data_IF_715871990003
#
_entry.id   IF_715871990003
#
_cell.length_a   1.000
_cell.length_b   1.000
_cell.length_c   1.000
_cell.angle_alpha   90.00
_cell.angle_beta   90.00
_cell.angle_gamma   90.00
#
_symmetry.space_group_name_H-M   'P 1'
#
loop_
_entity.id
_entity.type
_entity.pdbx_description
1 polymer ?
#
# COMPACT_ATOMS: atom_id res chain seq x y z
N UNK A 1 -15.43 -8.27 5.84
CA UNK A 1 -15.79 -9.89 5.40
C UNK A 1 -16.16 -10.30 7.25
N UNK A 2 -15.29 -9.83 8.01
CA UNK A 2 -15.56 -10.57 9.47
C UNK A 2 -17.71 -10.74 9.82
N UNK A 3 -18.39 -9.53 9.33
CA UNK A 3 -20.17 -9.66 9.15
C UNK A 3 -20.41 -10.22 8.50
N UNK A 4 -19.42 -10.74 6.74
CA UNK A 4 -20.12 -11.13 6.38
C UNK A 4 -20.18 -12.67 6.84
N UNK A 5 -19.06 -13.31 7.13
CA UNK A 5 -18.63 -14.57 7.34
C UNK A 5 -19.44 -14.99 8.89
N UNK A 6 -19.95 -13.82 9.80
CA UNK A 6 -20.83 -14.26 10.85
C UNK A 6 -22.33 -14.28 10.62
N UNK A 7 -22.56 -13.47 9.22
CA UNK A 7 -23.68 -14.20 8.70
C UNK A 7 -23.92 -15.48 8.18
N UNK A 8 -22.94 -16.14 6.97
CA UNK A 8 -22.62 -16.84 6.71
C UNK A 8 -23.01 -18.12 7.91
N UNK A 9 -22.56 -17.97 9.30
CA UNK A 9 -22.44 -19.04 10.15
C UNK A 9 -23.77 -19.48 10.49
N UNK A 10 -24.32 -18.14 11.02
CA UNK A 10 -25.80 -18.40 11.40
C UNK A 10 -26.91 -18.60 10.22
N UNK A 11 -26.70 -18.37 9.44
CA UNK A 11 -27.39 -19.15 8.48
C UNK A 11 -26.87 -20.88 7.37
N UNK A 12 -25.56 -21.12 8.05
CA UNK A 12 -25.20 -22.50 7.85
C UNK A 12 -26.02 -23.27 9.26
N UNK A 13 -25.91 -22.76 10.63
CA UNK A 13 -26.56 -23.22 11.50
C UNK A 13 -27.94 -23.42 11.88
N UNK A 14 -28.41 -22.31 10.62
CA UNK A 14 -29.91 -22.60 10.90
C UNK A 14 -30.41 -23.89 9.49
N UNK A 15 -29.46 -24.36 8.64
CA UNK A 15 -29.92 -24.78 7.55
C UNK A 15 -29.78 -26.70 8.12
N UNK A 16 -29.37 -26.87 9.16
CA UNK A 16 -29.15 -27.69 9.63
C UNK A 16 -27.88 -28.65 9.12
N UNK A 17 -28.41 -30.43 8.76
CA UNK A 17 -27.63 -30.62 8.04
C UNK A 17 -27.20 -30.19 6.79
N UNK A 18 -27.91 -29.86 6.07
CA UNK A 18 -28.00 -29.22 4.50
C UNK A 18 -26.96 -28.06 4.89
N UNK A 19 -26.37 -27.12 5.95
CA UNK A 19 -25.48 -26.19 6.27
C UNK A 19 -24.12 -27.00 6.29
N UNK A 20 -23.94 -28.27 6.78
CA UNK A 20 -22.23 -28.77 6.86
C UNK A 20 -21.53 -28.20 5.74
N UNK A 21 -21.51 -27.93 4.60
CA UNK A 21 -20.44 -27.80 3.58
C UNK A 21 -20.27 -25.90 3.33
N UNK A 22 -21.95 -25.73 3.85
CA UNK A 22 -21.50 -24.29 4.28
C UNK A 22 -20.94 -23.76 5.62
N UNK A 23 -21.23 -24.43 6.25
CA UNK A 23 -19.66 -24.19 7.48
C UNK A 23 -18.53 -24.31 7.08
N UNK A 24 -18.06 -25.18 6.28
CA UNK A 24 -16.68 -25.30 6.18
C UNK A 24 -16.07 -23.82 4.80
N UNK A 25 -16.66 -23.51 4.08
CA UNK A 25 -17.39 -22.15 3.45
C UNK A 25 -17.07 -21.11 4.15
N UNK A 26 -17.89 -20.92 5.32
CA UNK A 26 -17.63 -19.96 6.23
C UNK A 26 -16.22 -19.75 6.87
N UNK A 27 -15.68 -20.85 7.39
CA UNK A 27 -14.34 -20.75 7.64
C UNK A 27 -13.47 -20.22 6.75
N UNK A 28 -12.66 -20.60 5.39
CA UNK A 28 -12.42 -20.51 4.78
C UNK A 28 -12.66 -19.22 4.52
N UNK A 29 -13.82 -18.84 4.43
CA UNK A 29 -14.21 -16.63 4.58
C UNK A 29 -13.78 -16.31 5.39
N UNK A 30 -13.56 -16.59 6.78
CA UNK A 30 -13.29 -16.25 7.59
C UNK A 30 -11.15 -15.83 7.96
N UNK A 31 -11.48 -17.30 7.38
CA UNK A 31 -9.79 -17.03 6.99
C UNK A 31 -9.05 -16.29 5.83
N UNK A 32 -9.88 -16.27 4.61
CA UNK A 32 -9.59 -15.39 3.75
C UNK A 32 -9.57 -13.64 4.33
N UNK A 33 -10.94 -13.64 4.87
CA UNK A 33 -10.84 -12.42 5.50
C UNK A 33 -9.78 -11.59 6.76
N UNK A 34 -9.33 -12.48 7.46
CA UNK A 34 -8.09 -11.95 8.64
C UNK A 34 -7.22 -11.70 7.57
N UNK A 35 -6.49 -12.91 6.41
CA UNK A 35 -5.14 -12.56 5.59
C UNK A 35 -5.61 -11.50 5.01
N UNK A 36 -6.77 -11.20 4.59
CA UNK A 36 -7.25 -9.78 3.71
C UNK A 36 -6.60 -8.89 4.46
N UNK A 37 -7.18 -8.51 5.99
CA UNK A 37 -6.97 -7.86 6.84
C UNK A 37 -5.73 -7.22 7.23
N UNK A 38 -4.52 -8.22 7.59
CA UNK A 38 -3.90 -8.20 8.31
C UNK A 38 -2.57 -7.44 6.63
N UNK A 39 -3.43 -8.13 5.71
CA UNK A 39 -2.29 -7.33 4.58
C UNK A 39 -2.26 -6.24 4.23
N UNK A 40 -3.88 -5.65 4.31
CA UNK A 40 -4.15 -4.64 3.92
C UNK A 40 -3.57 -3.46 5.27
N UNK A 41 -3.82 -3.67 6.75
CA UNK A 41 -3.03 -3.32 8.05
C UNK A 41 -1.69 -2.90 7.60
N UNK A 42 -0.79 -3.97 7.02
CA UNK A 42 0.79 -3.81 6.58
C UNK A 42 0.99 -3.12 5.46
N UNK A 43 -0.04 -3.04 4.64
CA UNK A 43 -0.13 -2.08 3.86
C UNK A 43 0.02 -0.69 4.21
N UNK A 44 -1.43 -0.56 4.96
CA UNK A 44 -1.45 1.10 5.24
C UNK A 44 -0.11 1.65 6.12
N UNK A 45 0.35 0.59 7.00
CA UNK A 45 1.62 1.03 8.07
C UNK A 45 2.56 1.21 7.34
N UNK A 46 3.08 0.87 5.83
CA UNK A 46 3.88 1.44 4.70
C UNK A 46 3.84 2.45 3.54
N UNK A 47 2.15 2.30 3.77
CA UNK A 47 1.87 4.01 2.93
C UNK A 47 1.82 5.09 4.03
N UNK A 48 1.58 4.88 4.84
CA UNK A 48 1.59 6.05 6.15
C UNK A 48 3.54 6.75 5.89
N UNK A 49 3.84 5.84 6.24
CA UNK A 49 5.34 5.63 6.50
C UNK A 49 5.78 6.52 5.12
N UNK A 50 5.90 6.53 3.86
CA UNK A 50 6.30 6.60 2.58
C UNK A 50 5.86 8.05 2.47
N UNK A 51 4.54 8.13 3.24
CA UNK A 51 3.65 9.37 3.26
C UNK A 51 4.48 10.62 3.80
N UNK A 52 4.67 10.26 4.92
CA UNK A 52 5.96 10.82 5.83
C UNK A 52 6.82 11.05 5.44
N UNK A 53 7.96 10.50 4.57
CA UNK A 53 9.44 10.49 4.54
C UNK A 53 9.13 11.59 3.04
N UNK A 54 7.93 11.28 2.11
CA UNK A 54 7.50 12.08 1.28
C UNK A 54 7.76 13.79 1.23
N UNK A 55 6.97 13.66 2.72
CA UNK A 55 6.69 15.01 2.97
C UNK A 55 7.88 15.78 3.67
N UNK A 56 8.77 14.97 4.26
CA UNK A 56 9.83 15.01 5.11
C UNK A 56 10.74 15.72 3.77
N UNK A 57 11.21 14.89 2.70
CA UNK A 57 11.53 15.07 2.07
C UNK A 57 11.15 16.46 1.11
N UNK A 58 10.02 16.74 0.91
CA UNK A 58 10.02 18.35 0.00
C UNK A 58 10.24 19.29 1.17
N UNK A 59 10.25 18.76 2.62
CA UNK A 59 10.83 20.57 3.24
C UNK A 59 12.50 20.21 3.30
N UNK A 60 12.50 19.22 3.33
CA UNK A 60 14.79 19.27 3.32
C UNK A 60 14.49 20.03 1.34
N UNK A 61 13.83 19.57 0.34
CA UNK A 61 14.66 20.41 -0.56
C UNK A 61 14.05 21.63 -0.71
N UNK A 62 12.56 22.12 -0.29
CA UNK A 62 12.75 23.91 0.10
C UNK A 62 13.72 24.26 0.43
N UNK A 63 14.37 23.96 1.61
CA UNK A 63 15.48 24.40 2.72
C UNK A 63 17.05 24.27 1.82
N UNK A 64 16.90 23.09 1.18
CA UNK A 64 18.03 23.16 -0.54
C UNK A 64 17.75 24.32 -0.91
N UNK A 65 16.89 24.33 -1.94
CA UNK A 65 16.73 26.02 -2.80
C UNK A 65 16.76 27.01 -1.71
N UNK A 66 16.48 27.56 -1.01
CA UNK A 66 16.94 28.37 0.04
C UNK A 66 18.22 28.31 0.31
N UNK A 67 19.12 27.70 0.23
CA UNK A 67 20.30 27.43 0.67
C UNK A 67 21.10 28.09 -0.57
N UNK A 68 20.87 27.23 -1.57
CA UNK A 68 21.17 27.89 -2.99
C UNK A 68 21.00 29.17 -3.49
N UNK A 69 19.57 29.89 -2.92
CA UNK A 69 19.46 31.15 -3.06
C UNK A 69 20.35 31.90 -2.65
N UNK A 70 20.68 32.00 -0.85
CA UNK A 70 21.32 32.22 -0.29
C UNK A 70 22.96 32.31 -0.99
N UNK A 71 23.05 31.26 -1.40
CA UNK A 71 24.38 30.85 -1.49
C UNK A 71 24.67 31.85 -3.23
N UNK A 72 24.01 32.41 -3.81
CA UNK A 72 24.11 33.14 -5.15
C UNK A 72 23.96 34.50 -4.87
N UNK A 73 23.06 34.91 -3.79
CA UNK A 73 23.23 36.23 -3.32
C UNK A 73 24.47 36.60 -2.60
N UNK A 74 25.33 35.90 -2.02
CA UNK A 74 26.16 36.27 -1.09
C UNK A 74 27.41 35.74 -2.05
N UNK A 75 27.39 35.50 -2.51
CA UNK A 75 28.57 35.55 -3.76
C UNK A 75 29.12 36.66 -4.33
N UNK A 76 30.40 37.31 -3.91
CA UNK A 76 30.79 38.35 -4.25
C UNK A 76 30.93 39.58 -2.64
N UNK A 77 30.44 39.08 -1.74
CA UNK A 77 29.75 39.44 -0.69
C UNK A 77 30.33 39.28 0.48
N UNK A 78 31.62 40.13 1.33
CA UNK A 78 32.23 39.63 2.13
C UNK A 78 31.24 39.28 3.48
N UNK A 79 31.60 37.73 4.10
CA UNK A 79 30.37 37.84 5.03
C UNK A 79 31.41 37.60 6.31
N UNK A 80 30.47 38.06 7.67
CA UNK A 80 31.04 38.04 8.63
C UNK A 80 31.15 36.26 9.41
N UNK A 81 30.24 35.67 8.97
CA UNK A 81 30.21 34.22 9.09
C UNK A 81 30.91 33.56 7.49
N UNK A 82 32.36 32.47 8.14
CA UNK A 82 32.87 31.80 7.71
C UNK A 82 32.02 31.47 6.24
N UNK A 83 32.69 31.27 5.04
CA UNK A 83 31.46 30.22 3.64
C UNK A 83 31.68 28.65 4.30
N UNK A 84 33.01 28.38 4.87
CA UNK A 84 32.86 26.77 5.09
C UNK A 84 31.94 26.60 6.50
N UNK A 85 31.28 27.51 7.49
CA UNK A 85 30.19 26.99 8.05
C UNK A 85 28.52 26.54 6.83
N UNK A 86 28.38 27.46 5.79
CA UNK A 86 27.44 27.35 4.89
C UNK A 86 27.57 25.88 4.20
N UNK A 87 28.82 26.03 3.68
CA UNK A 87 29.38 24.66 3.21
C UNK A 87 29.07 23.11 3.69
N UNK A 88 29.06 23.40 5.09
CA UNK A 88 28.91 22.53 5.65
C UNK A 88 27.40 22.10 6.63
N UNK A 89 26.48 23.26 6.28
CA UNK A 89 25.49 23.30 6.00
C UNK A 89 24.88 22.38 5.00
N UNK A 90 24.83 23.21 3.96
CA UNK A 90 24.57 22.03 2.57
C UNK A 90 24.89 21.04 2.50
N UNK A 91 25.75 20.56 2.39
CA UNK A 91 26.11 19.16 3.01
C UNK A 91 25.81 18.13 3.61
N UNK A 92 25.04 18.80 4.60
CA UNK A 92 24.21 18.02 5.63
C UNK A 92 22.82 17.92 5.71
N UNK A 93 22.21 19.28 4.40
CA UNK A 93 20.77 19.05 3.92
C UNK A 93 21.10 17.96 2.92
N UNK A 94 22.13 17.74 2.27
CA UNK A 94 22.51 16.62 0.69
C UNK A 94 22.18 15.72 1.39
N UNK A 95 23.39 14.91 2.72
CA UNK A 95 23.12 13.99 3.09
C UNK A 95 21.75 13.55 3.08
N UNK A 96 21.33 14.08 4.14
CA UNK A 96 19.77 14.03 4.82
C UNK A 96 19.00 13.97 3.78
N UNK A 97 18.74 14.36 2.71
CA UNK A 97 17.76 13.80 1.86
C UNK A 97 18.12 12.96 1.11
N UNK A 98 19.58 12.58 0.94
CA UNK A 98 20.20 10.89 0.42
C UNK A 98 19.68 9.98 1.24
N UNK A 99 20.12 10.09 2.42
CA UNK A 99 19.39 9.06 3.28
C UNK A 99 17.88 8.81 3.63
N UNK A 100 17.10 10.24 3.37
CA UNK A 100 15.65 10.18 3.23
C UNK A 100 15.52 9.33 1.60
N UNK A 101 15.74 9.35 0.98
CA UNK A 101 15.42 8.91 -0.51
C UNK A 101 15.89 7.60 0.00
N UNK A 102 16.82 7.00 0.72
CA UNK A 102 17.19 5.48 0.28
C UNK A 102 16.52 4.82 0.98
N UNK A 103 16.10 5.35 2.24
CA UNK A 103 14.69 4.94 3.08
C UNK A 103 13.10 4.76 2.38
N UNK A 104 12.70 5.84 1.70
CA UNK A 104 11.69 5.83 0.87
C UNK A 104 11.56 4.77 -0.49
N UNK A 105 13.03 4.94 -0.93
CA UNK A 105 12.93 3.79 -1.78
C UNK A 105 13.02 2.04 -1.27
N UNK A 106 13.27 1.84 -0.01
CA UNK A 106 13.20 0.49 0.70
C UNK A 106 11.60 0.63 0.48
N UNK A 107 11.19 1.48 1.34
CA UNK A 107 9.74 1.83 1.54
C UNK A 107 8.80 1.02 0.88
N UNK A 108 9.18 1.70 -0.31
CA UNK A 108 8.16 1.64 -1.86
C UNK A 108 9.05 -0.13 -2.14
N UNK A 109 9.54 -0.75 -1.88
CA UNK A 109 10.49 -2.46 -2.38
C UNK A 109 9.33 -3.03 -1.20
N UNK A 110 9.44 -2.73 0.19
CA UNK A 110 8.42 -3.00 0.88
C UNK A 110 7.06 -3.39 0.51
N UNK A 111 7.09 -1.94 0.33
CA UNK A 111 4.76 -1.69 -0.28
C UNK A 111 4.81 -2.92 -1.76
N UNK A 112 5.78 -2.54 -2.39
CA UNK A 112 5.48 -3.93 -3.67
C UNK A 112 5.72 -5.56 -3.29
N UNK A 113 6.06 -5.68 -2.14
CA UNK A 113 6.25 -7.01 -1.70
C UNK A 113 4.86 -7.89 -1.08
N UNK A 114 4.07 -6.56 0.15
CA UNK A 114 3.02 -6.69 0.69
C UNK A 114 2.09 -6.79 -0.19
N UNK A 115 1.85 -5.93 -1.59
CA UNK A 115 0.81 -6.44 -2.38
C UNK A 115 1.12 -7.69 -2.77
N UNK A 116 2.17 -8.06 -3.50
CA UNK A 116 2.41 -9.35 -4.28
C UNK A 116 1.35 -10.38 -3.77
N UNK A 117 1.29 -10.64 -2.43
CA UNK A 117 0.12 -11.89 -2.24
C UNK A 117 -1.77 -11.39 -2.22
N UNK A 118 -1.80 -10.46 -2.81
CA UNK A 118 -3.34 -9.97 -2.61
C UNK A 118 -3.70 -10.39 -3.68
N UNK A 119 -3.54 -10.34 -4.95
CA UNK A 119 -3.51 -11.10 -6.10
C UNK A 119 -3.84 -12.79 -6.19
N UNK A 120 -3.04 -13.62 -5.10
CA UNK A 120 -3.56 -14.70 -4.91
C UNK A 120 -4.85 -14.86 -3.84
N UNK A 121 -4.98 -13.52 -3.07
CA UNK A 121 -5.97 -13.54 -2.27
C UNK A 121 -7.50 -13.13 -2.98
N UNK A 122 -7.34 -12.19 -3.93
CA UNK A 122 -8.30 -12.41 -5.13
C UNK A 122 -8.93 -13.58 -5.49
N UNK A 123 -7.84 -14.34 -5.80
CA UNK A 123 -8.23 -15.94 -6.62
C UNK A 123 -8.94 -16.30 -6.01
N UNK A 124 -8.26 -16.55 -4.56
CA UNK A 124 -8.78 -17.54 -3.34
C UNK A 124 -9.72 -17.00 -2.99
N UNK A 125 -10.52 -15.69 -3.37
CA UNK A 125 -11.82 -15.55 -2.76
C UNK A 125 -12.85 -15.57 -3.68
N UNK A 126 -12.20 -15.14 -5.23
CA UNK A 126 -13.25 -16.13 -6.32
C UNK A 126 -12.89 -17.22 -6.82
N UNK A 127 -12.74 -17.99 -5.84
CA UNK A 127 -12.69 -19.43 -6.23
C UNK A 127 -14.16 -19.56 -4.98
N UNK A 128 -13.57 -19.16 -4.00
CA UNK A 128 -14.95 -19.61 -2.39
C UNK A 128 -15.93 -18.84 -2.83
N UNK A 129 -16.41 -17.54 -3.81
CA UNK A 129 -17.83 -17.19 -3.56
C UNK A 129 -17.65 -18.06 -5.07
N UNK A 130 -17.66 -18.65 -5.93
CA UNK A 130 -17.98 -19.61 -6.92
C UNK A 130 -18.41 -21.09 -6.08
N UNK A 131 -17.89 -21.29 -4.91
CA UNK A 131 -18.13 -22.57 -4.42
C UNK A 131 -19.37 -22.72 -3.75
N UNK A 132 -19.44 -21.00 -3.15
CA UNK A 132 -20.46 -20.66 -2.25
C UNK A 132 -21.89 -20.45 -3.56
N UNK A 133 -21.77 -19.41 -4.23
CA UNK A 133 -23.04 -19.84 -5.24
C UNK A 133 -23.21 -21.17 -5.87
N UNK A 134 -22.73 -22.08 -6.04
CA UNK A 134 -22.66 -23.34 -6.32
C UNK A 134 -23.54 -24.48 -5.17
N UNK A 135 -22.98 -24.23 -4.09
CA UNK A 135 -23.61 -24.53 -3.10
C UNK A 135 -25.16 -24.10 -2.54
N UNK A 136 -25.28 -22.61 -2.52
CA UNK A 136 -26.51 -21.90 -3.00
C UNK A 136 -27.69 -22.52 -3.81
N UNK A 137 -26.83 -22.85 -5.16
CA UNK A 137 -28.11 -23.54 -6.41
C UNK A 137 -28.05 -25.53 -5.54
N UNK A 138 -27.44 -25.57 -5.01
CA UNK A 138 -27.78 -27.15 -4.38
C UNK A 138 -28.34 -27.31 -3.28
N UNK A 139 -28.65 -26.25 -2.12
CA UNK A 139 -29.20 -26.03 -0.87
C UNK A 139 -30.79 -25.69 -0.97
N UNK A 140 -31.59 -25.94 -2.11
CA UNK A 140 -33.34 -25.89 -2.23
C UNK A 140 -33.53 -24.50 -1.37
N UNK A 141 -34.42 -24.10 -0.55
CA UNK A 141 -34.94 -23.13 0.20
C UNK A 141 -34.00 -22.17 0.75
N UNK A 142 -32.76 -23.16 1.24
CA UNK A 142 -31.84 -22.00 2.28
C UNK A 142 -30.82 -21.38 1.82
N UNK A 143 -31.28 -21.25 0.19
CA UNK A 143 -29.70 -21.01 -1.21
C UNK A 143 -30.01 -19.61 -1.50
N UNK A 144 -31.07 -19.01 -0.89
CA UNK A 144 -30.84 -17.73 -0.83
C UNK A 144 -29.88 -17.04 -0.15
N UNK A 145 -29.79 -17.15 1.38
CA UNK A 145 -28.76 -16.33 2.09
C UNK A 145 -27.49 -16.89 1.88
N UNK A 146 -27.45 -18.06 1.12
CA UNK A 146 -25.91 -18.76 0.31
C UNK A 146 -25.23 -17.83 -0.74
N UNK A 147 -26.52 -17.80 -1.88
CA UNK A 147 -26.03 -16.91 -2.71
C UNK A 147 -25.94 -15.39 -2.63
N UNK A 148 -26.58 -14.59 -1.76
CA UNK A 148 -26.23 -13.42 -1.22
C UNK A 148 -25.20 -13.14 -0.56
N UNK A 149 -24.41 -14.54 0.30
CA UNK A 149 -23.14 -14.17 0.95
C UNK A 149 -21.95 -14.32 -0.47
N UNK A 150 -22.51 -15.06 -1.54
CA UNK A 150 -21.36 -15.58 -2.57
C UNK A 150 -21.38 -14.03 -3.36
N UNK A 151 -22.74 -13.21 -3.55
CA UNK A 151 -22.54 -11.94 -4.42
C UNK A 151 -21.83 -10.91 -3.81
N UNK A 152 -21.79 -10.73 -2.53
CA UNK A 152 -21.10 -10.02 -1.25
C UNK A 152 -19.83 -10.35 -1.33
N UNK A 153 -19.19 -11.64 -1.34
CA UNK A 153 -17.81 -11.80 -1.38
C UNK A 153 -17.40 -11.85 -2.66
N UNK A 154 -17.93 -12.15 -3.95
CA UNK A 154 -17.26 -11.79 -5.22
C UNK A 154 -17.27 -10.22 -4.85
N UNK A 155 -18.13 -8.93 -4.95
CA UNK A 155 -18.14 -7.27 -4.96
C UNK A 155 -16.97 -7.22 -4.42
N UNK A 156 -16.99 -8.27 -2.82
CA UNK A 156 -15.65 -7.33 -1.98
C UNK A 156 -14.21 -8.08 -2.61
N UNK A 157 -14.35 -9.04 -3.46
CA UNK A 157 -13.07 -9.67 -3.99
C UNK A 157 -12.52 -8.84 -4.95
N UNK A 158 -13.66 -8.43 -5.69
CA UNK A 158 -13.22 -7.35 -7.16
C UNK A 158 -12.78 -5.93 -6.62
N UNK A 159 -13.52 -5.41 -5.61
CA UNK A 159 -13.24 -4.19 -4.56
C UNK A 159 -11.56 -4.10 -4.57
N UNK A 160 -11.21 -5.18 -4.17
CA UNK A 160 -10.09 -5.68 -3.69
C UNK A 160 -8.94 -5.83 -4.77
N UNK A 161 -9.66 -6.55 -5.78
CA UNK A 161 -8.68 -6.53 -6.78
C UNK A 161 -8.19 -4.92 -7.24
N UNK A 162 -9.36 -4.19 -7.54
CA UNK A 162 -9.27 -3.23 -8.26
C UNK A 162 -8.23 -2.14 -7.52
N UNK A 163 -8.52 -2.13 -6.37
CA UNK A 163 -7.71 -1.27 -4.91
C UNK A 163 -6.09 -1.89 -5.22
N UNK A 164 -6.12 -3.36 -5.38
CA UNK A 164 -4.12 -3.92 -5.16
C UNK A 164 -3.95 -3.28 -7.04
N UNK A 165 -4.47 -3.38 -7.79
CA UNK A 165 -3.73 -2.85 -9.38
C UNK A 165 -3.96 -1.10 -9.37
N UNK A 166 -4.67 -0.33 -8.25
CA UNK A 166 -4.34 0.78 -8.55
C UNK A 166 -3.22 1.34 -7.64
N UNK A 167 -3.08 0.49 -6.39
CA UNK A 167 -1.78 1.01 -5.69
C UNK A 167 -0.14 0.28 -6.13
N UNK A 168 -0.12 -0.65 -7.05
CA UNK A 168 0.51 -1.11 -7.68
C UNK A 168 1.12 -0.24 -9.10
N UNK A 169 -0.18 0.49 -9.48
CA UNK A 169 0.04 2.02 -10.70
C UNK A 169 0.79 2.96 -9.71
N UNK A 170 0.12 3.21 -9.02
CA UNK A 170 0.69 4.15 -7.63
C UNK A 170 1.71 3.93 -7.60
N UNK A 171 2.49 2.46 -7.41
CA UNK A 171 3.59 2.49 -6.93
C UNK A 171 4.61 2.65 -7.88
N UNK A 172 4.21 1.78 -8.82
CA UNK A 172 5.04 2.23 -10.22
C UNK A 172 5.57 3.59 -10.65
N UNK A 173 4.63 4.82 -10.69
CA UNK A 173 4.59 6.24 -10.98
C UNK A 173 5.46 6.76 -10.05
N UNK A 174 5.23 6.14 -8.67
CA UNK A 174 5.88 6.92 -7.13
C UNK A 174 7.62 6.42 -7.67
N UNK A 175 7.84 5.05 -8.38
CA UNK A 175 9.40 4.74 -7.96
C UNK A 175 9.88 5.35 -9.12
N UNK A 176 9.13 5.09 -10.02
CA UNK A 176 9.81 5.77 -11.96
C UNK A 176 10.44 7.55 -11.23
N UNK A 177 9.21 8.48 -10.75
CA UNK A 177 9.53 8.95 -10.05
C UNK A 177 10.55 9.90 -9.18
N UNK A 178 10.54 8.70 -8.38
CA UNK A 178 11.99 8.38 -7.73
C UNK A 178 13.30 8.58 -7.82
N UNK A 179 13.44 7.10 -9.04
CA UNK A 179 14.93 7.34 -9.76
C UNK A 179 14.68 8.29 -10.98
N UNK A 180 13.52 8.80 -11.35
CA UNK A 180 14.34 10.26 -11.71
C UNK A 180 14.37 11.73 -11.11
N UNK A 181 14.52 11.53 -9.74
CA UNK A 181 14.78 12.20 -8.97
C UNK A 181 15.94 12.19 -8.16
N UNK A 182 16.14 10.82 -7.96
CA UNK A 182 17.88 10.50 -7.83
C UNK A 182 18.79 11.27 -8.59
N UNK A 183 18.44 10.75 -10.14
CA UNK A 183 19.42 10.51 -10.96
C UNK A 183 19.42 11.90 -11.22
N UNK A 184 18.74 13.13 -10.86
CA UNK A 184 18.54 14.56 -11.18
C UNK A 184 19.64 15.19 -10.02
N UNK A 185 19.39 14.27 -9.08
CA UNK A 185 20.41 14.68 -7.55
C UNK A 185 22.09 14.59 -7.66
N UNK A 186 22.14 13.32 -8.21
CA UNK A 186 23.02 12.65 -9.01
C UNK A 186 24.12 13.66 -9.44
N UNK A 187 23.25 14.64 -10.60
CA UNK A 187 23.96 15.31 -11.23
C UNK A 187 23.97 16.84 -11.16
N UNK A 188 23.23 17.23 -9.83
CA UNK A 188 23.54 18.31 -9.69
C UNK A 188 24.59 18.11 -8.66
N UNK A 189 24.78 17.33 -7.66
CA UNK A 189 25.80 17.23 -6.59
C UNK A 189 27.21 16.72 -7.57
N UNK A 190 27.41 15.71 -8.88
CA UNK A 190 28.81 15.70 -9.57
C UNK A 190 29.10 16.65 -10.51
N UNK A 191 27.84 17.28 -10.82
CA UNK A 191 27.81 18.21 -12.52
C UNK A 191 29.35 19.53 -11.82
N UNK A 192 30.00 19.50 -10.98
CA UNK A 192 30.67 20.40 -10.26
C UNK A 192 32.22 19.95 -10.51
#
# INVERSE_FOLDING_TARGET
MHLLSSNAVSSAARAGSEGDAFRVLTQDIQLLGDEVSECISDTQKVITEIVTLASTLARYFSNYVIYLDLESRLDGIDTVTKFSYFERGKKQVVEDIIGNNHKLSRCLGMLRNLLSPIATLVKKGEYLAVCSSVEAASAGEHGVSFEAVSSMLRELVSQLGEQSTCQRILLRDLSDSMESQQTNQRNLLYDR
#
